data_IF_908573109301
#
_entry.id   IF_908573109301
#
_cell.length_a   1.000
_cell.length_b   1.000
_cell.length_c   1.000
_cell.angle_alpha   90.00
_cell.angle_beta   90.00
_cell.angle_gamma   90.00
#
_symmetry.space_group_name_H-M   'P 1'
#
loop_
_entity.id
_entity.type
_entity.pdbx_description
1 polymer ?
#
# COMPACT_ATOMS: atom_id res chain seq x y z
N UNK A 1 4.88 18.33 7.05
CA UNK A 1 5.54 17.46 7.66
C UNK A 1 7.29 18.45 6.60
N UNK A 2 8.16 18.52 7.50
CA UNK A 2 9.72 18.61 7.35
C UNK A 2 10.38 17.26 7.28
N UNK A 3 10.51 16.94 5.97
CA UNK A 3 11.31 15.85 5.67
C UNK A 3 12.40 15.93 4.57
N UNK A 4 13.38 14.94 4.64
CA UNK A 4 15.04 15.52 3.94
C UNK A 4 14.91 17.14 3.29
N UNK A 5 14.86 17.95 4.48
CA UNK A 5 15.30 19.47 4.76
C UNK A 5 14.17 20.12 3.54
N UNK A 6 13.06 19.63 3.41
CA UNK A 6 11.63 20.29 2.46
C UNK A 6 10.44 20.33 3.63
N UNK A 7 9.75 21.24 3.96
CA UNK A 7 8.72 21.41 3.82
C UNK A 7 7.21 20.74 2.97
N UNK A 8 6.99 19.94 3.12
CA UNK A 8 5.86 19.02 2.55
C UNK A 8 4.40 19.26 3.22
N UNK A 9 4.00 19.73 2.05
CA UNK A 9 2.50 20.16 1.65
C UNK A 9 1.51 18.87 2.78
N UNK A 10 0.14 18.93 2.68
CA UNK A 10 -0.68 17.68 3.45
C UNK A 10 -1.05 16.69 1.82
N UNK A 11 -0.65 16.92 0.50
CA UNK A 11 -0.78 16.01 0.05
C UNK A 11 0.76 14.91 -0.55
N UNK A 12 1.75 15.94 -0.14
CA UNK A 12 3.20 15.50 -0.53
C UNK A 12 3.47 14.36 0.84
N UNK A 13 3.10 15.02 1.87
CA UNK A 13 3.33 14.13 2.88
C UNK A 13 2.30 12.86 3.01
N UNK A 14 1.16 13.05 2.30
CA UNK A 14 0.18 11.80 2.25
C UNK A 14 0.99 11.11 1.24
N UNK A 15 1.63 10.91 0.57
CA UNK A 15 2.16 10.30 -0.97
C UNK A 15 3.65 9.82 -0.10
N UNK A 16 4.03 10.17 0.63
CA UNK A 16 5.36 9.78 1.75
C UNK A 16 4.85 8.69 2.34
N UNK A 17 3.76 9.26 3.27
CA UNK A 17 3.56 7.91 3.88
C UNK A 17 2.75 7.09 3.83
N UNK A 18 1.87 7.13 2.29
CA UNK A 18 1.49 6.22 1.66
C UNK A 18 2.27 5.09 0.86
N UNK A 19 3.72 5.98 0.89
CA UNK A 19 4.77 4.99 0.16
C UNK A 19 5.87 4.11 1.21
N UNK A 20 5.84 4.75 2.15
CA UNK A 20 6.50 3.74 3.44
C UNK A 20 5.83 2.84 3.55
N UNK A 21 3.88 3.20 3.82
CA UNK A 21 3.25 1.56 4.11
C UNK A 21 3.03 0.96 3.23
N UNK A 22 3.02 1.27 1.85
CA UNK A 22 3.65 0.05 0.35
C UNK A 22 4.96 -0.30 0.56
N UNK A 23 5.49 -0.06 1.36
CA UNK A 23 6.73 -0.58 1.68
C UNK A 23 7.06 -1.35 2.65
N UNK A 24 6.11 -1.22 3.55
CA UNK A 24 6.02 -2.13 5.17
C UNK A 24 6.94 -1.57 6.18
N UNK A 25 7.08 -0.50 5.95
CA UNK A 25 8.15 -0.01 6.74
C UNK A 25 7.51 0.39 8.41
N UNK A 26 8.50 -0.01 9.16
CA UNK A 26 7.76 -0.16 10.56
C UNK A 26 7.08 1.28 10.98
N UNK A 27 6.78 1.28 12.20
CA UNK A 27 5.94 2.46 13.02
C UNK A 27 7.35 3.00 13.51
N UNK A 28 8.21 2.59 13.96
CA UNK A 28 9.70 2.88 14.84
C UNK A 28 10.40 3.50 13.20
N UNK A 29 10.55 2.63 12.52
CA UNK A 29 11.47 2.91 11.31
C UNK A 29 10.90 4.52 10.73
N UNK A 30 9.81 4.78 10.75
CA UNK A 30 9.06 6.18 10.41
C UNK A 30 9.08 7.02 11.22
N UNK A 31 9.00 7.05 12.39
CA UNK A 31 9.09 8.22 13.97
C UNK A 31 11.01 8.51 13.92
N UNK A 32 11.89 7.46 13.26
CA UNK A 32 13.22 7.78 13.61
C UNK A 32 13.29 9.12 11.86
N UNK A 33 12.95 8.58 10.78
CA UNK A 33 12.89 9.33 9.75
C UNK A 33 11.42 10.84 9.50
N UNK A 34 10.98 10.86 10.73
CA UNK A 34 10.66 12.18 10.90
C UNK A 34 11.15 12.49 12.53
N UNK A 35 12.37 12.44 12.40
CA UNK A 35 12.77 12.99 13.76
C UNK A 35 12.46 12.97 14.78
N UNK A 36 10.94 12.19 15.46
CA UNK A 36 10.04 12.26 16.62
C UNK A 36 10.79 10.57 17.07
N UNK A 37 11.59 10.07 16.76
CA UNK A 37 11.90 8.70 17.89
C UNK A 37 13.06 9.14 18.57
N UNK A 38 13.08 8.50 20.30
CA UNK A 38 13.34 8.50 20.87
C UNK A 38 13.44 10.09 21.37
N UNK A 39 12.33 10.59 21.27
CA UNK A 39 12.11 12.42 21.90
C UNK A 39 11.54 11.74 23.38
N UNK A 40 11.87 12.52 24.73
CA UNK A 40 10.66 12.64 25.33
C UNK A 40 9.30 12.86 24.57
N UNK A 41 8.27 12.14 25.38
CA UNK A 41 7.06 12.32 25.70
C UNK A 41 6.56 14.23 24.96
N UNK A 42 6.43 14.81 25.81
CA UNK A 42 6.13 15.60 25.99
C UNK A 42 7.10 17.02 24.85
N UNK A 43 8.16 16.81 24.62
CA UNK A 43 8.75 17.02 23.52
C UNK A 43 8.03 16.40 22.30
N UNK A 44 7.96 14.97 21.95
CA UNK A 44 7.43 14.64 20.42
C UNK A 44 6.57 14.87 20.14
N UNK A 45 5.65 15.21 21.16
CA UNK A 45 4.08 15.50 20.59
C UNK A 45 3.96 17.03 20.59
N UNK A 46 4.80 17.84 20.67
CA UNK A 46 5.22 19.26 20.14
C UNK A 46 5.58 19.28 18.79
N UNK A 47 6.39 18.19 18.87
CA UNK A 47 7.28 18.03 17.15
C UNK A 47 6.59 18.32 16.22
N UNK A 48 6.80 19.00 14.58
CA UNK A 48 6.33 19.81 13.81
C UNK A 48 6.07 18.14 12.80
N UNK A 49 6.39 17.55 13.10
CA UNK A 49 6.11 16.00 12.32
C UNK A 49 5.33 14.79 12.95
N UNK A 50 5.42 15.31 14.64
CA UNK A 50 4.01 14.46 15.33
C UNK A 50 3.00 13.50 14.59
N UNK A 51 2.13 14.84 14.03
CA UNK A 51 0.59 14.41 13.18
C UNK A 51 1.05 13.75 12.11
N UNK A 52 2.24 13.82 11.17
CA UNK A 52 2.62 13.14 10.29
C UNK A 52 2.72 11.39 10.94
N UNK A 53 3.46 11.18 12.30
CA UNK A 53 3.61 10.28 12.50
C UNK A 53 2.12 9.39 13.54
N UNK A 54 0.86 10.52 13.35
CA UNK A 54 0.05 9.79 14.22
C UNK A 54 -1.03 9.25 13.24
N UNK A 55 -0.81 10.12 12.22
CA UNK A 55 -1.67 9.47 10.59
C UNK A 55 -1.11 7.84 10.11
N UNK A 56 0.32 8.22 10.04
CA UNK A 56 1.02 6.79 10.11
C UNK A 56 0.74 5.74 10.98
N UNK A 57 0.99 6.08 12.08
CA UNK A 57 0.29 5.06 12.99
C UNK A 57 -0.91 4.31 12.87
N UNK A 58 -1.85 4.95 12.40
CA UNK A 58 -3.46 5.27 12.09
C UNK A 58 -3.59 4.10 10.90
N UNK A 59 -2.83 4.65 9.84
CA UNK A 59 -3.01 4.02 8.60
C UNK A 59 -2.02 1.94 9.35
N UNK A 60 -1.08 2.06 9.64
CA UNK A 60 -0.40 0.52 9.97
C UNK A 60 -1.56 0.02 10.63
N UNK A 61 -2.41 0.67 11.82
CA UNK A 61 -3.82 -0.01 12.79
C UNK A 61 -4.89 -0.69 11.78
N UNK A 62 -4.84 0.15 10.55
CA UNK A 62 -6.29 0.07 9.93
C UNK A 62 -5.36 -1.42 8.59
N UNK A 63 -5.10 -1.06 8.17
CA UNK A 63 -3.94 -1.89 7.60
C UNK A 63 -3.83 -3.43 8.24
N UNK A 64 -3.01 -3.35 9.36
CA UNK A 64 -2.77 -4.43 10.21
C UNK A 64 -4.37 -5.31 10.18
N UNK A 65 -5.43 -4.46 10.45
CA UNK A 65 -6.31 -4.89 10.86
C UNK A 65 -7.78 -5.17 9.86
N UNK A 66 -6.63 -5.02 8.29
CA UNK A 66 -7.29 -5.78 7.21
C UNK A 66 -8.23 -4.47 6.72
N UNK A 67 -9.01 -3.77 7.73
CA UNK A 67 -9.67 -2.96 7.70
C UNK A 67 -9.72 -2.07 6.24
N UNK A 68 -8.65 -1.42 5.47
CA UNK A 68 -8.55 -0.68 4.32
C UNK A 68 -7.56 -1.09 4.11
N UNK A 69 -7.51 -2.22 3.05
CA UNK A 69 -6.23 -2.52 1.99
C UNK A 69 -6.35 -2.06 0.65
N UNK A 70 -7.69 -2.19 -0.05
CA UNK A 70 -7.65 -1.25 -0.96
C UNK A 70 -8.83 -0.70 -1.40
N UNK A 71 -8.75 -0.12 -2.30
CA UNK A 71 -9.79 1.17 -2.79
C UNK A 71 -10.37 0.75 -4.02
N UNK A 72 -11.42 0.01 -4.37
CA UNK A 72 -12.33 0.05 -5.52
C UNK A 72 -13.77 -0.43 -5.21
N UNK A 73 -14.24 -0.50 -6.58
CA UNK A 73 -15.77 -0.45 -6.87
C UNK A 73 -16.43 1.47 -5.85
N UNK A 74 -17.18 0.84 -4.29
CA UNK A 74 -18.03 2.11 -3.83
C UNK A 74 -16.92 2.51 -2.78
N UNK A 75 -16.07 1.52 -2.39
CA UNK A 75 -15.24 1.79 -1.15
C UNK A 75 -13.62 1.41 -1.13
N UNK A 76 -13.40 1.43 0.27
CA UNK A 76 -12.38 0.81 1.19
C UNK A 76 -12.84 -0.83 1.13
N UNK A 77 -11.91 -1.78 1.15
CA UNK A 77 -12.18 -2.94 0.91
C UNK A 77 -11.44 -3.82 2.06
N UNK A 78 -11.79 -4.87 2.27
CA UNK A 78 -11.10 -5.32 3.69
C UNK A 78 -9.81 -6.43 2.78
N UNK A 79 -8.82 -7.02 3.17
CA UNK A 79 -8.18 -7.69 2.91
C UNK A 79 -8.91 -8.81 2.13
N UNK A 80 -9.04 -9.83 3.28
CA UNK A 80 -9.98 -10.55 2.93
C UNK A 80 -10.46 -10.84 1.74
N UNK A 81 -11.71 -9.28 1.35
CA UNK A 81 -12.42 -9.33 0.56
C UNK A 81 -11.56 -8.88 -0.62
N UNK A 82 -10.61 -8.47 -0.50
CA UNK A 82 -9.13 -7.90 -1.83
C UNK A 82 -8.82 -9.36 -2.83
N UNK A 83 -8.26 -10.17 -1.67
CA UNK A 83 -7.44 -11.14 -1.94
C UNK A 83 -8.69 -12.17 -2.78
N UNK A 84 -10.18 -11.96 -2.17
CA UNK A 84 -10.86 -13.27 -3.32
C UNK A 84 -11.30 -12.54 -4.54
N UNK A 85 -11.38 -11.10 -4.74
CA UNK A 85 -11.67 -10.64 -5.99
C UNK A 85 -10.07 -10.46 -7.00
N UNK A 86 -8.96 -10.61 -5.95
CA UNK A 86 -7.82 -11.39 -7.50
C UNK A 86 -7.83 -12.49 -7.17
N UNK A 87 -8.18 -13.08 -6.86
CA UNK A 87 -8.31 -14.79 -7.51
C UNK A 87 -9.20 -14.93 -8.15
N UNK A 88 -10.69 -14.66 -8.03
CA UNK A 88 -11.71 -14.54 -9.10
C UNK A 88 -11.10 -14.06 -10.42
N UNK A 89 -10.75 -12.66 -10.74
CA UNK A 89 -10.10 -11.99 -11.89
C UNK A 89 -9.16 -13.38 -12.61
N UNK A 90 -8.19 -13.77 -11.58
CA UNK A 90 -7.20 -14.87 -11.95
C UNK A 90 -7.90 -15.75 -12.37
N UNK A 91 -8.94 -16.53 -11.78
CA UNK A 91 -9.64 -17.82 -12.28
C UNK A 91 -10.43 -17.51 -13.58
N UNK A 92 -10.59 -16.43 -13.40
CA UNK A 92 -11.79 -15.98 -14.73
C UNK A 92 -10.71 -15.57 -16.17
N UNK A 93 -9.44 -15.45 -15.40
CA UNK A 93 -8.42 -15.45 -17.02
C UNK A 93 -8.25 -13.63 -17.34
N UNK A 94 -9.06 -12.60 -16.76
CA UNK A 94 -8.87 -11.49 -16.52
C UNK A 94 -7.72 -11.07 -16.98
N UNK A 95 -7.97 -9.65 -17.87
CA UNK A 95 -6.56 -9.00 -17.76
C UNK A 95 -5.78 -8.37 -17.18
N UNK A 96 -4.43 -8.54 -17.39
CA UNK A 96 -3.87 -7.36 -16.60
C UNK A 96 -4.29 -5.77 -16.79
N UNK A 97 -4.79 -5.45 -17.62
CA UNK A 97 -4.91 -4.22 -17.98
C UNK A 97 -6.33 -3.74 -17.43
N UNK A 98 -7.33 -4.78 -17.55
CA UNK A 98 -8.51 -4.58 -16.85
C UNK A 98 -8.69 -4.52 -15.34
N UNK A 99 -7.92 -5.37 -14.43
CA UNK A 99 -7.59 -5.15 -13.29
C UNK A 99 -6.85 -4.13 -13.28
N UNK A 100 -6.07 -3.58 -13.80
CA UNK A 100 -5.37 -2.19 -13.51
C UNK A 100 -6.45 -0.70 -13.77
N UNK A 101 -7.41 -1.14 -14.32
CA UNK A 101 -7.80 -0.86 -14.50
C UNK A 101 -9.32 -0.08 -13.22
N UNK A 102 -9.63 -1.57 -12.97
CA UNK A 102 -10.45 -1.21 -11.99
C UNK A 102 -9.74 -0.92 -10.60
N UNK A 103 -8.36 -1.03 -10.16
CA UNK A 103 -7.75 -0.98 -9.45
C UNK A 103 -7.41 0.48 -9.42
N UNK A 104 -7.56 1.32 -10.32
CA UNK A 104 -7.12 2.69 -11.00
C UNK A 104 -5.48 3.16 -10.77
N UNK A 105 -5.39 1.91 -11.17
CA UNK A 105 -3.39 1.88 -11.42
C UNK A 105 -3.04 2.16 -12.87
N UNK A 106 -3.80 1.59 -13.92
CA UNK A 106 -3.78 2.13 -15.36
C UNK A 106 -3.07 3.32 -15.90
N UNK A 107 -1.92 2.85 -16.36
CA UNK A 107 -1.28 4.72 -16.40
C UNK A 107 -0.51 5.25 -16.05
N UNK A 108 -0.63 5.08 -14.83
CA UNK A 108 0.37 5.16 -13.67
C UNK A 108 1.83 4.92 -13.87
N UNK A 109 2.86 5.78 -13.72
CA UNK A 109 4.01 6.06 -13.76
C UNK A 109 4.70 5.18 -12.48
N UNK A 110 5.59 4.48 -12.55
CA UNK A 110 6.25 3.62 -11.15
C UNK A 110 6.27 4.71 -10.59
N UNK A 111 6.34 6.01 -10.42
CA UNK A 111 6.76 6.41 -8.88
C UNK A 111 5.35 6.31 -8.60
N UNK A 112 4.05 7.05 -9.19
CA UNK A 112 2.90 7.05 -9.00
C UNK A 112 2.14 5.77 -8.19
N UNK A 113 2.57 4.53 -9.18
CA UNK A 113 2.24 3.19 -8.89
C UNK A 113 2.62 3.04 -7.44
N UNK A 114 4.29 3.76 -6.80
CA UNK A 114 4.71 2.65 -5.36
C UNK A 114 3.90 4.02 -4.49
N UNK A 115 3.70 5.01 -4.95
CA UNK A 115 2.71 6.06 -3.95
C UNK A 115 0.80 5.94 -3.69
N UNK A 116 0.20 5.05 -4.61
CA UNK A 116 -0.75 4.72 -5.13
C UNK A 116 -1.44 3.75 -3.51
N UNK A 117 -2.85 4.04 -3.57
CA UNK A 117 -3.24 2.73 -2.17
C UNK A 117 -3.65 1.78 -2.64
N UNK A 118 -3.75 1.12 -3.86
CA UNK A 118 -3.81 -0.03 -4.72
C UNK A 118 -2.50 -0.87 -5.01
N UNK A 119 -1.58 0.17 -4.39
CA UNK A 119 -0.07 -0.97 -4.93
C UNK A 119 -0.27 -2.15 -4.68
N UNK A 120 -0.51 -2.18 -3.72
CA UNK A 120 0.29 -3.66 -2.47
C UNK A 120 -1.10 -4.85 -2.89
N UNK A 121 -2.35 -4.31 -3.51
CA UNK A 121 -3.43 -5.05 -4.28
C UNK A 121 -2.19 -5.64 -5.65
N UNK A 122 -2.30 -4.19 -6.46
CA UNK A 122 -1.72 -4.87 -7.79
C UNK A 122 -0.92 -5.53 -7.52
N UNK A 123 0.23 -5.50 -6.97
CA UNK A 123 1.52 -6.50 -6.74
C UNK A 123 1.23 -7.55 -6.74
N UNK A 124 0.15 -7.96 -5.81
CA UNK A 124 0.03 -9.21 -5.07
C UNK A 124 -1.14 -9.85 -6.82
N UNK A 125 -1.72 -9.11 -7.47
CA UNK A 125 -2.27 -9.71 -8.55
C UNK A 125 -1.25 -10.30 -9.48
N UNK A 126 -0.43 -9.49 -9.64
CA UNK A 126 0.82 -9.58 -10.36
C UNK A 126 1.70 -11.16 -10.59
N UNK A 127 1.90 -11.35 -9.17
CA UNK A 127 2.51 -11.95 -8.81
C UNK A 127 1.28 -13.77 -8.21
N UNK A 128 0.44 -13.83 -8.18
CA UNK A 128 -0.80 -14.41 -7.65
C UNK A 128 -0.79 -14.91 -9.65
N UNK A 129 -0.41 -14.29 -10.42
CA UNK A 129 -1.11 -14.08 -11.92
C UNK A 129 0.07 -14.74 -12.46
N UNK A 130 1.63 -14.86 -12.20
CA UNK A 130 2.47 -15.63 -12.64
C UNK A 130 2.23 -16.50 -11.94
N UNK A 131 2.55 -17.03 -10.76
CA UNK A 131 2.11 -18.61 -9.96
C UNK A 131 0.98 -18.90 -10.63
N UNK A 132 -0.13 -18.63 -11.60
CA UNK A 132 -1.01 -19.27 -12.06
C UNK A 132 -0.78 -20.02 -13.32
N UNK A 133 -0.10 -18.56 -14.34
CA UNK A 133 0.39 -19.16 -15.10
C UNK A 133 0.94 -20.29 -15.30
N UNK A 134 2.06 -20.19 -14.65
CA UNK A 134 3.00 -21.32 -13.95
C UNK A 134 2.62 -22.74 -14.13
N UNK A 135 1.46 -22.47 -13.27
CA UNK A 135 0.65 -23.94 -12.81
C UNK A 135 0.06 -24.16 -14.07
N UNK A 136 -0.88 -23.65 -14.79
CA UNK A 136 -1.37 -23.92 -16.31
C UNK A 136 -0.44 -24.47 -17.16
N UNK A 137 1.14 -24.08 -17.31
CA UNK A 137 1.94 -24.28 -18.28
C UNK A 137 2.46 -25.41 -18.11
N UNK A 138 2.72 -26.09 -16.60
CA UNK A 138 3.41 -27.43 -16.38
C UNK A 138 2.14 -28.42 -16.19
N UNK A 139 0.82 -28.86 -16.74
CA UNK A 139 -0.23 -29.26 -16.94
C UNK A 139 -0.18 -28.98 -15.02
N UNK A 140 -0.10 -28.11 -14.07
CA UNK A 140 -0.39 -28.74 -13.04
C UNK A 140 0.69 -29.56 -12.09
N UNK A 141 2.30 -29.89 -12.43
CA UNK A 141 2.94 -30.53 -12.42
C UNK A 141 2.72 -32.49 -12.20
N UNK A 142 1.21 -32.20 -13.45
CA UNK A 142 0.84 -33.86 -13.47
C UNK A 142 1.80 -34.03 -14.65
N UNK A 143 3.28 -35.03 -14.18
CA UNK A 143 3.82 -35.84 -15.71
C UNK A 143 3.90 -37.45 -15.41
#
# INVERSE_FOLDING_TARGET
>A
MNFAGFFRDSTETRKWLQFWFNKGESVTNVAAKLKVYNLPQNTAVSHENWNALVKYMRMTVKGKAGKKYAFFGTGYQTQEKTNEMLMKWILADDSIESVAKTLKVAGLSEHQLKVHRNYNAFMTFLDWRKDWQHMRATDFGIA
#
